data_IF_822702259664
#
_entry.id   IF_822702259664
#
_cell.length_a   1.000
_cell.length_b   1.000
_cell.length_c   1.000
_cell.angle_alpha   90.00
_cell.angle_beta   90.00
_cell.angle_gamma   90.00
#
_symmetry.space_group_name_H-M   'P 1'
#
loop_
_entity.id
_entity.type
_entity.pdbx_description
1 polymer ?
#
# COMPACT_ATOMS: atom_id res chain seq x y z
N UNK A 1 -2.44 7.04 13.37
CA UNK A 1 -1.39 7.73 12.85
C UNK A 1 -1.25 7.25 11.56
N UNK A 2 -1.22 7.35 9.98
CA UNK A 2 -1.26 6.36 9.22
C UNK A 2 -0.04 5.80 9.26
N UNK A 3 0.87 5.61 9.62
CA UNK A 3 1.85 5.04 9.64
C UNK A 3 1.38 4.10 10.67
N UNK A 4 0.33 4.01 11.63
CA UNK A 4 -0.05 2.60 12.19
C UNK A 4 -1.17 1.71 11.37
N UNK A 5 -2.02 2.69 10.73
CA UNK A 5 -2.95 1.86 10.02
C UNK A 5 -1.87 1.49 8.65
N UNK A 6 -0.77 1.57 8.34
CA UNK A 6 -0.29 1.18 6.90
C UNK A 6 0.58 0.10 7.83
N UNK A 7 0.68 0.35 9.09
CA UNK A 7 1.73 -1.21 9.95
C UNK A 7 0.58 -2.57 9.90
N UNK A 8 -0.79 -1.95 10.28
CA UNK A 8 -1.76 -3.11 10.19
C UNK A 8 -1.85 -3.63 8.79
N UNK A 9 -2.35 -2.82 8.34
CA UNK A 9 -2.72 -3.13 6.73
C UNK A 9 -1.54 -3.90 5.50
N UNK A 10 -0.38 -3.75 5.93
CA UNK A 10 0.62 -4.40 5.73
C UNK A 10 0.85 -6.15 5.67
N UNK A 11 0.47 -6.41 7.27
CA UNK A 11 0.01 -7.65 7.76
C UNK A 11 -1.15 -8.26 7.21
N UNK A 12 -2.05 -7.70 7.34
CA UNK A 12 -3.84 -8.35 6.43
C UNK A 12 -3.58 -8.51 5.41
N UNK A 13 -2.78 -7.63 4.56
CA UNK A 13 -2.91 -7.44 3.14
C UNK A 13 -1.48 -7.23 2.50
N UNK A 14 -0.49 -8.32 2.65
CA UNK A 14 0.80 -8.22 2.39
C UNK A 14 1.10 -8.20 0.51
N UNK A 15 0.20 -8.84 0.16
CA UNK A 15 0.08 -8.66 -1.63
C UNK A 15 0.00 -6.59 -2.16
N UNK A 16 -0.62 -5.97 -1.68
CA UNK A 16 -0.82 -4.62 -1.89
C UNK A 16 0.09 -3.45 -1.12
N UNK A 17 0.25 -2.46 -2.32
CA UNK A 17 1.35 -1.35 -2.18
C UNK A 17 0.82 -0.24 -1.20
N UNK A 18 1.56 -0.23 -0.31
CA UNK A 18 1.19 0.67 1.04
C UNK A 18 1.96 1.85 0.77
N UNK A 19 1.13 3.29 0.26
CA UNK A 19 2.83 4.77 -0.17
C UNK A 19 2.66 4.96 1.52
N UNK A 20 3.98 5.80 1.57
CA UNK A 20 3.39 6.89 2.63
C UNK A 20 2.57 7.59 3.00
N UNK A 21 2.47 8.96 1.58
CA UNK A 21 1.21 9.27 1.84
C UNK A 21 0.11 9.38 0.64
N UNK A 22 -1.03 8.74 1.26
CA UNK A 22 -1.81 8.13 -0.02
C UNK A 22 -2.68 8.86 -0.65
N UNK A 23 -2.52 10.67 -0.11
CA UNK A 23 -3.32 11.23 -0.89
C UNK A 23 -2.25 11.85 -2.16
N UNK A 24 -1.29 11.57 -2.64
CA UNK A 24 0.20 11.54 -3.65
C UNK A 24 0.93 10.32 -4.18
N UNK A 25 -0.09 8.95 -4.39
CA UNK A 25 0.42 7.66 -4.83
C UNK A 25 -0.55 7.79 -5.41
N UNK A 26 -0.12 7.57 -7.00
CA UNK A 26 -0.97 7.01 -8.36
C UNK A 26 -1.87 5.93 -7.97
N UNK A 27 -3.13 5.64 -7.86
CA UNK A 27 -4.08 5.15 -7.96
C UNK A 27 -3.53 3.48 -8.89
N UNK A 28 -3.52 2.56 -8.52
CA UNK A 28 -3.03 1.05 -8.81
C UNK A 28 -4.08 0.45 -9.22
N UNK A 29 -4.81 -0.32 -10.59
CA UNK A 29 -5.60 -1.23 -10.14
C UNK A 29 -5.04 -2.71 -9.59
N UNK A 30 -3.82 -2.96 -9.85
CA UNK A 30 -3.58 -4.15 -8.93
C UNK A 30 -2.89 -4.27 -7.59
N UNK A 31 -3.07 -5.05 -7.13
CA UNK A 31 -2.64 -5.37 -5.79
C UNK A 31 -0.65 -5.15 -5.68
N UNK A 32 -0.20 -6.18 -6.61
CA UNK A 32 0.86 -6.41 -6.59
C UNK A 32 1.28 -5.57 -8.01
N UNK A 33 2.57 -4.85 -7.81
CA UNK A 33 3.12 -4.39 -9.23
C UNK A 33 3.90 -5.65 -10.25
N UNK A 34 4.14 -5.58 -11.27
CA UNK A 34 4.74 -6.87 -11.96
C UNK A 34 6.36 -6.12 -12.07
N UNK A 35 6.76 -7.61 -11.41
CA UNK A 35 8.02 -7.22 -10.99
C UNK A 35 8.76 -6.95 -13.11
N UNK A 36 9.60 -6.01 -12.43
CA UNK A 36 10.25 -5.60 -13.53
C UNK A 36 11.64 -6.48 -13.37
#
# INVERSE_FOLDING_TARGET
SWADVRAEMRGRYPRHVWPENPLLATATSRAKPRGT
#
